data_IF_202792654710
#
_entry.id   IF_202792654710
#
_cell.length_a   1.000
_cell.length_b   1.000
_cell.length_c   1.000
_cell.angle_alpha   90.00
_cell.angle_beta   90.00
_cell.angle_gamma   90.00
#
_symmetry.space_group_name_H-M   'P 1'
#
loop_
_entity.id
_entity.type
_entity.pdbx_description
1 polymer ?
#
# COMPACT_ATOMS: atom_id res chain seq x y z
N UNK A 1 -24.64 0.37 16.03
CA UNK A 1 -23.10 0.35 16.38
C UNK A 1 -23.40 1.75 17.15
N UNK A 2 -22.34 1.44 18.36
CA UNK A 2 -21.64 2.15 19.48
C UNK A 2 -20.72 2.91 19.01
N UNK A 3 -20.47 4.41 19.19
CA UNK A 3 -19.11 4.92 19.20
C UNK A 3 -17.80 4.18 19.57
N UNK A 4 -17.94 3.72 20.96
CA UNK A 4 -17.40 2.79 21.31
C UNK A 4 -16.78 0.69 20.55
N UNK A 5 -17.79 0.66 20.10
CA UNK A 5 -18.07 -0.43 19.30
C UNK A 5 -17.55 -0.17 17.74
N UNK A 6 -17.68 1.13 16.95
CA UNK A 6 -17.20 1.48 15.67
C UNK A 6 -15.05 1.65 15.93
N UNK A 7 -14.91 2.59 16.71
CA UNK A 7 -13.67 2.56 17.40
C UNK A 7 -12.74 1.17 17.55
N UNK A 8 -13.46 -0.11 18.01
CA UNK A 8 -12.98 -1.40 18.83
C UNK A 8 -12.89 -1.67 17.27
N UNK A 9 -13.67 -1.73 16.45
CA UNK A 9 -14.03 -2.09 15.16
C UNK A 9 -12.93 -1.73 14.21
N UNK A 10 -12.23 -0.68 14.30
CA UNK A 10 -11.11 0.46 13.61
C UNK A 10 -9.99 -0.53 13.86
N UNK A 11 -10.09 -0.28 15.25
CA UNK A 11 -8.80 -0.67 15.69
C UNK A 11 -8.41 -2.68 15.69
N UNK A 12 -9.37 -3.50 14.77
CA UNK A 12 -9.37 -4.59 14.75
C UNK A 12 -8.80 -4.62 13.34
N UNK A 13 -9.42 -3.42 12.26
CA UNK A 13 -8.90 -3.75 11.07
C UNK A 13 -7.54 -3.05 10.44
N UNK A 14 -6.79 -2.06 11.61
CA UNK A 14 -5.58 -1.25 11.80
C UNK A 14 -5.10 -2.84 12.11
N UNK A 15 -4.74 -3.68 12.71
CA UNK A 15 -4.31 -4.78 13.14
C UNK A 15 -4.02 -5.71 12.36
N UNK A 16 -5.35 -6.00 11.50
CA UNK A 16 -5.45 -6.70 10.72
C UNK A 16 -4.58 -6.33 9.25
N UNK A 17 -4.74 -5.17 8.76
CA UNK A 17 -3.76 -4.61 8.05
C UNK A 17 -2.07 -4.68 7.99
N UNK A 18 -2.30 -4.69 9.59
CA UNK A 18 -0.57 -4.72 10.08
C UNK A 18 0.03 -6.20 9.94
N UNK A 19 -0.66 -7.34 9.89
CA UNK A 19 -0.59 -8.77 9.65
C UNK A 19 -0.23 -8.88 8.06
N UNK A 20 -1.46 -8.11 7.61
CA UNK A 20 -1.59 -8.64 6.07
C UNK A 20 -0.22 -7.59 5.16
N UNK A 21 0.26 -6.93 5.59
CA UNK A 21 1.82 -5.76 5.25
C UNK A 21 2.58 -6.98 5.34
N UNK A 22 2.65 -7.93 6.68
CA UNK A 22 4.15 -8.46 6.81
C UNK A 22 4.35 -10.13 5.46
N UNK A 23 2.76 -10.07 5.62
CA UNK A 23 2.79 -11.11 4.65
C UNK A 23 2.46 -10.92 3.50
N UNK A 24 2.58 -9.80 2.80
CA UNK A 24 2.76 -8.83 1.12
C UNK A 24 3.93 -8.89 1.26
N UNK A 25 4.69 -8.44 2.25
CA UNK A 25 5.60 -7.96 1.64
C UNK A 25 7.13 -9.19 1.67
N UNK A 26 6.64 -10.16 2.62
CA UNK A 26 7.15 -10.93 2.25
C UNK A 26 7.07 -12.09 1.03
N UNK A 27 5.91 -11.78 0.31
CA UNK A 27 5.47 -12.26 -0.85
C UNK A 27 6.50 -11.56 -2.22
N UNK A 28 6.51 -10.23 -2.45
CA UNK A 28 7.45 -9.70 -3.20
C UNK A 28 8.87 -8.86 -2.54
N UNK A 29 9.19 -9.04 -1.42
CA UNK A 29 10.30 -9.61 -0.89
C UNK A 29 11.86 -9.73 -1.85
N UNK A 30 12.45 -9.27 -1.55
CA UNK A 30 13.79 -9.47 -2.14
C UNK A 30 14.79 -9.45 -0.95
N UNK A 31 15.61 -10.55 -0.64
CA UNK A 31 16.98 -10.29 0.55
C UNK A 31 17.39 -8.94 0.67
N UNK A 32 17.58 -8.37 -0.57
CA UNK A 32 18.02 -7.17 -0.36
C UNK A 32 17.36 -5.87 -0.73
N UNK A 33 16.07 -5.96 -1.08
CA UNK A 33 15.14 -4.77 -1.57
C UNK A 33 13.78 -4.34 -0.83
N UNK A 34 13.71 -3.92 -0.07
CA UNK A 34 12.13 -3.94 0.76
C UNK A 34 11.46 -3.28 -0.31
N UNK A 35 11.52 -2.58 -1.21
CA UNK A 35 10.63 -2.17 -1.88
C UNK A 35 10.47 -2.86 -3.27
N UNK A 36 11.20 -4.17 -3.40
CA UNK A 36 11.36 -4.64 -4.60
C UNK A 36 10.62 -4.41 -5.76
N UNK A 37 9.03 -4.75 -5.21
CA UNK A 37 7.70 -4.59 -6.33
C UNK A 37 7.70 -3.10 -7.23
N UNK A 38 7.87 -1.93 -5.83
CA UNK A 38 7.85 -0.73 -6.29
C UNK A 38 9.21 -0.46 -7.40
N UNK A 39 10.39 -0.90 -7.00
CA UNK A 39 11.68 -1.15 -7.55
C UNK A 39 11.57 -1.77 -8.73
N UNK A 40 11.02 -3.05 -9.11
CA UNK A 40 10.47 -3.17 -10.46
C UNK A 40 9.59 -2.71 -11.27
N UNK A 41 8.37 -2.33 -10.53
CA UNK A 41 7.51 -1.68 -11.56
C UNK A 41 7.62 -0.47 -12.06
N UNK A 42 9.01 -0.10 -11.37
CA UNK A 42 9.48 1.13 -11.97
C UNK A 42 10.63 1.51 -12.95
N UNK A 43 10.79 0.18 -13.06
CA UNK A 43 11.97 -0.54 -14.04
C UNK A 43 11.16 -0.31 -15.21
N UNK A 44 10.21 -1.61 -14.66
CA UNK A 44 8.88 -1.85 -16.18
C UNK A 44 7.94 -0.65 -17.12
N UNK A 45 7.69 0.54 -16.18
CA UNK A 45 6.79 1.14 -16.16
C UNK A 45 8.21 2.34 -17.10
N UNK A 46 9.51 2.70 -16.34
CA UNK A 46 9.70 4.17 -16.41
C UNK A 46 11.56 3.80 -16.88
N UNK A 47 11.70 2.79 -17.36
CA UNK A 47 13.22 2.46 -17.14
C UNK A 47 14.33 2.89 -16.01
N UNK A 48 13.44 3.28 -14.65
CA UNK A 48 14.65 3.78 -14.00
C UNK A 48 14.00 3.09 -12.54
N UNK A 49 14.83 3.32 -11.65
CA UNK A 49 14.69 3.01 -9.75
C UNK A 49 14.60 3.97 -9.11
N UNK A 50 14.90 4.95 -9.09
CA UNK A 50 14.94 6.39 -8.67
C UNK A 50 14.11 6.33 -7.82
N UNK A 51 14.17 6.80 -6.31
CA UNK A 51 13.08 7.04 -5.53
C UNK A 51 11.92 7.66 -5.49
N UNK A 52 11.94 8.71 -6.57
CA UNK A 52 10.89 9.26 -7.19
C UNK A 52 10.37 8.62 -7.91
N UNK A 53 10.59 7.63 -8.69
CA UNK A 53 10.36 6.80 -9.98
C UNK A 53 9.01 5.69 -9.04
N UNK A 54 9.87 5.29 -8.17
CA UNK A 54 8.88 4.07 -7.47
C UNK A 54 8.03 4.58 -6.42
N UNK A 55 7.87 5.73 -6.26
CA UNK A 55 6.76 6.68 -5.68
C UNK A 55 5.85 6.80 -6.60
N UNK A 56 5.86 6.89 -7.77
CA UNK A 56 5.51 7.09 -9.16
C UNK A 56 4.48 5.44 -9.32
N UNK A 57 5.28 4.40 -9.26
CA UNK A 57 4.89 3.27 -9.24
C UNK A 57 3.75 2.55 -8.13
N UNK A 58 4.29 3.09 -7.02
CA UNK A 58 3.17 2.87 -5.75
C UNK A 58 1.97 3.33 -6.04
N UNK A 59 1.95 4.77 -6.58
CA UNK A 59 0.67 5.43 -6.86
C UNK A 59 0.39 4.84 -8.15
N UNK A 60 0.55 4.42 -8.87
CA UNK A 60 0.20 3.66 -10.23
C UNK A 60 -0.77 2.24 -9.84
N UNK A 61 0.03 1.60 -8.84
CA UNK A 61 -0.73 0.43 -8.33
C UNK A 61 -1.68 0.58 -7.47
N UNK A 62 -2.06 1.64 -6.59
CA UNK A 62 -3.26 2.73 -5.73
C UNK A 62 -4.22 2.66 -6.62
N UNK A 63 -3.85 3.49 -7.77
CA UNK A 63 -4.98 4.16 -8.51
C UNK A 63 -5.81 2.75 -8.85
N UNK A 64 -5.13 1.33 -9.77
CA UNK A 64 -6.03 -0.09 -9.61
C UNK A 64 -7.14 -0.17 -8.66
N UNK A 65 -6.17 -0.33 -7.30
CA UNK A 65 -7.36 -0.35 -6.81
C UNK A 65 -8.34 0.26 -6.14
N UNK A 66 -7.85 1.79 -6.53
CA UNK A 66 -9.04 2.74 -6.27
C UNK A 66 -10.19 2.73 -7.33
N UNK A 67 -9.49 2.04 -8.50
CA UNK A 67 -10.64 2.06 -9.86
C UNK A 67 -11.56 0.94 -9.61
N UNK A 68 -11.17 -0.38 -9.22
CA UNK A 68 -11.44 -1.50 -8.66
C UNK A 68 -12.85 -0.76 -7.75
N UNK A 69 -12.58 -0.36 -6.94
CA UNK A 69 -13.28 0.19 -5.72
C UNK A 69 -14.63 0.98 -6.61
N UNK A 70 -14.32 1.94 -6.88
CA UNK A 70 -14.91 3.35 -7.78
C UNK A 70 -15.78 2.25 -8.56
N UNK A 71 -15.61 1.01 -9.38
CA UNK A 71 -16.22 0.19 -10.39
C UNK A 71 -17.52 -0.66 -9.85
N UNK A 72 -17.11 -0.79 -8.48
CA UNK A 72 -17.64 -2.22 -7.90
C UNK A 72 -18.65 -2.02 -6.77
N UNK A 73 -19.62 -2.77 -6.54
CA UNK A 73 -20.89 -2.18 -5.28
C UNK A 73 -20.01 -2.42 -3.79
N UNK A 74 -20.17 -2.20 -2.45
CA UNK A 74 -19.08 -2.83 -1.46
C UNK A 74 -19.34 -3.83 -1.43
N UNK A 75 -19.84 -5.01 -1.77
CA UNK A 75 -19.91 -6.26 -1.61
C UNK A 75 -19.59 -6.63 -2.69
N UNK A 76 -18.63 -6.32 -3.89
CA UNK A 76 -18.16 -6.62 -5.36
C UNK A 76 -16.90 -7.49 -4.81
N UNK A 77 -16.93 -8.44 -5.54
CA UNK A 77 -15.62 -9.47 -5.05
C UNK A 77 -14.26 -8.60 -5.25
N UNK A 78 -13.68 -8.84 -4.62
CA UNK A 78 -12.39 -8.89 -4.22
C UNK A 78 -12.28 -7.23 -3.81
N UNK A 79 -13.48 -6.40 -3.63
CA UNK A 79 -13.41 -4.70 -3.18
C UNK A 79 -12.55 -4.51 -1.77
N UNK A 80 -13.40 -5.68 -0.62
CA UNK A 80 -12.56 -5.25 0.65
C UNK A 80 -10.89 -5.59 0.82
N UNK A 81 -10.29 -6.66 -0.46
CA UNK A 81 -8.96 -6.62 -0.34
C UNK A 81 -8.50 -5.18 -0.93
N UNK A 82 -8.93 -4.87 -2.22
CA UNK A 82 -8.26 -3.64 -2.89
C UNK A 82 -8.46 -2.12 -1.75
N UNK A 83 -9.80 -2.50 -0.98
CA UNK A 83 -9.58 -1.42 0.24
C UNK A 83 -8.44 -1.75 0.83
N UNK A 84 -8.11 -2.95 1.34
CA UNK A 84 -7.16 -3.00 2.14
C UNK A 84 -5.84 -2.90 1.48
N UNK A 85 -5.47 -2.80 0.30
CA UNK A 85 -3.93 -2.74 -0.27
C UNK A 85 -4.45 -1.20 -0.65
N UNK A 86 -5.11 -0.66 -0.65
CA UNK A 86 -4.80 0.93 -0.48
C UNK A 86 -4.40 1.26 0.60
N UNK A 87 -4.71 1.35 1.84
CA UNK A 87 -4.36 1.44 3.09
C UNK A 87 -2.98 0.94 3.07
N UNK A 88 -2.77 0.13 2.41
CA UNK A 88 -1.30 -0.67 3.03
C UNK A 88 -0.16 0.53 2.09
N UNK A 89 -1.00 0.46 0.82
CA UNK A 89 0.12 1.33 0.12
C UNK A 89 0.19 2.95 0.41
N UNK A 90 -0.85 3.17 1.12
CA UNK A 90 -0.42 5.06 1.82
C UNK A 90 0.03 4.59 3.06
N UNK A 91 0.37 3.66 4.08
CA UNK A 91 1.62 3.73 4.62
C UNK A 91 2.71 3.25 4.32
N UNK A 92 2.73 2.56 3.25
CA UNK A 92 4.06 2.74 2.53
C UNK A 92 4.94 3.49 2.42
N UNK A 93 3.73 4.60 1.61
CA UNK A 93 4.21 6.17 1.05
C UNK A 93 4.15 6.74 2.02
N UNK A 94 3.89 6.70 3.41
CA UNK A 94 3.94 7.58 4.66
C UNK A 94 5.86 7.36 5.06
N UNK A 95 5.82 6.17 4.97
CA UNK A 95 7.47 5.80 5.42
C UNK A 95 8.53 6.47 4.48
N UNK A 96 7.87 6.06 2.99
CA UNK A 96 9.09 6.63 2.16
C UNK A 96 8.86 8.05 2.63
N UNK A 97 7.61 9.39 2.33
CA UNK A 97 8.10 10.26 2.47
C UNK A 97 8.89 10.33 3.82
N UNK A 98 8.58 9.84 4.88
CA UNK A 98 9.46 9.78 6.36
C UNK A 98 10.67 9.84 5.96
N UNK A 99 11.33 9.16 5.25
CA UNK A 99 12.60 8.75 4.71
C UNK A 99 13.52 9.89 3.94
N UNK A 100 12.23 10.33 3.04
CA UNK A 100 13.02 11.71 1.56
C UNK A 100 12.93 12.88 2.79
N UNK A 101 12.47 13.08 4.09
CA UNK A 101 12.38 14.18 4.95
C UNK A 101 13.41 14.19 5.79
N UNK A 102 14.40 13.04 6.13
CA UNK A 102 15.33 12.96 7.03
C UNK A 102 16.77 13.10 6.37
N UNK A 103 16.59 12.89 4.65
CA UNK A 103 18.05 12.88 4.18
C UNK A 103 17.68 14.32 3.63
N UNK A 104 17.10 15.25 4.08
CA UNK A 104 17.06 16.54 2.92
C UNK A 104 17.14 17.79 4.82
N UNK A 105 17.69 16.82 5.90
CA UNK A 105 18.06 18.11 6.93
C UNK A 105 19.39 17.11 7.31
#
# INVERSE_FOLDING_TARGET
MTEQEFIQAVKNKLNYIQGMFEIKNDQYSTDKDPLANFTTGARLMYGDNGFSVQYEALKAYAAKHVAHVYNNRLTGAKVQESIDDIICYFVIASVLADQELKERV
#
